data_IF_631354658262
#
_entry.id   IF_631354658262
#
_cell.length_a   1.000
_cell.length_b   1.000
_cell.length_c   1.000
_cell.angle_alpha   90.00
_cell.angle_beta   90.00
_cell.angle_gamma   90.00
#
_symmetry.space_group_name_H-M   'P 1'
#
loop_
_entity.id
_entity.type
_entity.pdbx_description
1 polymer ?
#
# COMPACT_ATOMS: atom_id res chain seq x y z
N UNK A 1 6.61 -17.69 15.03
CA UNK A 1 6.73 -16.08 15.39
C UNK A 1 5.84 -15.83 16.25
N UNK A 2 5.84 -15.71 16.81
CA UNK A 2 4.26 -15.13 17.06
C UNK A 2 4.09 -13.54 16.32
N UNK A 3 3.30 -13.32 15.57
CA UNK A 3 2.60 -12.50 15.10
C UNK A 3 2.39 -11.39 16.29
N UNK A 4 3.27 -10.69 17.17
CA UNK A 4 2.52 -10.05 18.02
C UNK A 4 1.47 -8.89 17.59
N UNK A 5 0.50 -9.15 18.03
CA UNK A 5 -0.36 -7.55 17.34
C UNK A 5 0.00 -6.14 18.02
N UNK A 6 0.58 -5.65 16.99
CA UNK A 6 0.81 -4.48 17.91
C UNK A 6 -0.05 -3.33 17.57
N UNK A 7 -1.02 -3.49 16.93
CA UNK A 7 -1.98 -2.70 16.44
C UNK A 7 -3.19 -2.54 17.19
N UNK A 8 -3.51 -3.50 17.90
CA UNK A 8 -4.84 -3.43 18.40
C UNK A 8 -5.16 -2.54 19.99
N UNK A 9 -6.13 -1.66 19.66
CA UNK A 9 -6.68 -0.74 20.67
C UNK A 9 -6.59 -1.52 22.14
N UNK A 10 -6.93 -3.08 22.50
CA UNK A 10 -7.21 -3.57 23.66
C UNK A 10 -5.71 -3.69 24.12
N UNK A 11 -4.77 -3.58 23.57
CA UNK A 11 -3.56 -3.16 24.00
C UNK A 11 -3.09 -1.93 25.04
N UNK A 12 -3.59 -1.11 24.77
CA UNK A 12 -3.29 0.37 24.95
C UNK A 12 -4.89 0.87 26.26
N UNK A 13 -4.28 1.36 27.50
CA UNK A 13 -5.89 1.68 28.37
C UNK A 13 -5.94 3.21 27.31
N UNK A 14 -7.32 3.07 27.38
CA UNK A 14 -8.31 3.73 26.53
C UNK A 14 -9.16 4.52 27.59
N UNK A 15 -8.86 6.21 27.35
CA UNK A 15 -9.75 7.10 27.98
C UNK A 15 -11.21 7.24 27.39
N UNK A 16 -11.93 7.55 28.18
CA UNK A 16 -13.45 7.38 27.88
C UNK A 16 -13.70 9.06 28.14
N UNK A 17 -15.11 9.97 27.18
CA UNK A 17 -15.33 10.68 28.40
C UNK A 17 -16.70 10.43 28.15
N UNK A 18 -17.69 10.25 28.55
CA UNK A 18 -19.00 9.55 28.74
C UNK A 18 -18.95 8.16 28.19
N UNK A 19 -19.64 7.85 26.89
CA UNK A 19 -19.21 6.52 26.00
C UNK A 19 -18.35 6.76 25.32
N UNK A 20 -17.83 7.82 24.52
CA UNK A 20 -17.13 8.26 23.49
C UNK A 20 -15.37 8.05 23.80
N UNK A 21 -14.68 7.40 23.13
CA UNK A 21 -13.03 7.17 23.05
C UNK A 21 -12.64 8.59 22.87
N UNK A 22 -12.13 9.16 23.80
CA UNK A 22 -11.02 10.64 23.72
C UNK A 22 -9.60 10.52 23.78
N UNK A 23 -8.96 10.03 24.27
CA UNK A 23 -7.60 9.27 24.13
C UNK A 23 -7.12 8.02 24.09
N UNK A 24 -5.78 7.77 23.85
CA UNK A 24 -5.10 6.16 24.28
C UNK A 24 -3.56 6.27 24.61
N UNK A 25 -3.72 5.59 26.03
CA UNK A 25 -2.63 5.74 26.77
C UNK A 25 -1.49 5.28 26.04
N UNK A 26 -0.05 5.83 25.55
CA UNK A 26 0.86 4.90 25.63
C UNK A 26 2.24 5.37 26.06
N UNK A 27 3.20 4.16 26.37
CA UNK A 27 4.17 4.76 27.06
C UNK A 27 5.57 5.06 25.63
N UNK A 28 6.55 5.57 26.22
CA UNK A 28 6.97 6.46 25.56
C UNK A 28 7.84 5.63 24.20
N UNK A 29 7.98 4.43 24.69
CA UNK A 29 9.11 3.23 23.92
C UNK A 29 8.03 3.01 22.84
N UNK A 30 6.59 2.38 23.13
CA UNK A 30 5.74 2.20 22.19
C UNK A 30 5.18 3.36 21.28
N UNK A 31 5.05 4.62 21.72
CA UNK A 31 4.88 5.90 20.79
C UNK A 31 6.16 6.00 19.65
N UNK A 32 7.43 6.42 20.38
CA UNK A 32 8.51 6.15 19.26
C UNK A 32 8.15 5.87 18.28
N UNK A 33 8.56 4.15 18.19
CA UNK A 33 8.22 3.01 17.42
C UNK A 33 6.99 3.30 16.66
N UNK A 34 5.81 3.40 17.12
CA UNK A 34 4.77 4.29 16.45
C UNK A 34 5.06 5.10 15.36
N UNK A 35 5.49 6.26 15.93
CA UNK A 35 6.44 7.33 15.28
C UNK A 35 7.07 7.09 13.94
N UNK A 36 7.82 6.35 14.45
CA UNK A 36 8.76 6.04 13.27
C UNK A 36 8.38 4.94 12.34
N UNK A 37 7.38 4.31 12.50
CA UNK A 37 6.36 3.18 11.18
C UNK A 37 5.37 4.51 10.55
N UNK A 38 4.66 5.49 10.72
CA UNK A 38 3.91 6.37 10.64
C UNK A 38 4.55 7.34 9.89
N UNK A 39 5.90 8.25 10.54
CA UNK A 39 7.05 9.00 9.91
C UNK A 39 7.30 8.08 7.91
N UNK A 40 7.82 7.15 8.54
CA UNK A 40 8.19 6.21 7.08
C UNK A 40 7.15 5.81 6.27
N UNK A 41 5.90 5.50 6.45
CA UNK A 41 5.02 5.25 5.97
C UNK A 41 4.53 6.88 4.89
N UNK A 42 4.65 7.73 5.64
CA UNK A 42 3.91 9.18 5.25
C UNK A 42 5.04 9.86 4.23
N UNK A 43 6.23 9.54 4.53
CA UNK A 43 7.55 10.01 3.92
C UNK A 43 8.49 8.87 2.72
N UNK A 44 7.11 7.94 2.83
CA UNK A 44 8.00 7.06 1.72
C UNK A 44 7.83 7.42 0.32
N UNK A 45 9.38 7.74 -0.23
CA UNK A 45 9.75 8.18 -1.48
C UNK A 45 9.38 6.94 -2.47
N UNK A 46 8.53 7.57 -3.68
CA UNK A 46 8.61 6.64 -4.25
C UNK A 46 9.24 5.95 -4.76
N UNK A 47 9.61 5.03 -4.40
CA UNK A 47 10.50 3.83 -5.14
C UNK A 47 10.38 3.66 -6.86
N UNK A 48 11.66 3.90 -6.97
CA UNK A 48 11.73 3.44 -8.79
C UNK A 48 10.78 2.05 -9.26
N UNK A 49 10.71 1.04 -8.24
CA UNK A 49 9.62 0.00 -8.47
C UNK A 49 8.20 0.01 -8.16
N UNK A 50 8.27 1.16 -7.84
CA UNK A 50 6.39 1.56 -7.61
C UNK A 50 5.92 2.40 -9.16
N UNK A 51 7.32 2.74 -9.91
CA UNK A 51 6.96 3.51 -11.48
C UNK A 51 6.78 1.54 -12.40
N UNK A 52 7.71 0.96 -12.55
CA UNK A 52 7.41 -0.38 -12.58
C UNK A 52 5.68 -1.33 -12.32
N UNK A 53 5.29 -0.99 -11.08
CA UNK A 53 4.79 -1.59 -10.60
C UNK A 53 3.29 -0.70 -11.30
N UNK A 54 3.40 0.57 -11.85
CA UNK A 54 1.90 1.10 -12.27
C UNK A 54 2.09 0.54 -13.87
N UNK A 55 3.57 0.60 -14.47
CA UNK A 55 3.34 0.48 -15.89
C UNK A 55 2.77 -1.34 -16.25
N UNK A 56 3.29 -2.12 -15.00
CA UNK A 56 2.44 -3.28 -15.33
C UNK A 56 1.35 -3.45 -15.65
N UNK A 57 0.34 -3.09 -15.22
CA UNK A 57 -1.18 -2.88 -15.10
C UNK A 57 -0.90 -2.36 -16.35
N UNK A 58 -0.93 -0.97 -16.60
CA UNK A 58 -0.49 -1.70 -18.39
C UNK A 58 -0.42 -2.69 -19.15
N UNK A 59 0.81 -3.07 -18.67
CA UNK A 59 1.04 -4.61 -19.33
C UNK A 59 0.37 -5.25 -19.27
N UNK A 60 -0.83 -5.75 -18.24
CA UNK A 60 -2.03 -6.36 -18.08
C UNK A 60 -3.07 -6.24 -18.56
N UNK A 61 -3.55 -4.98 -18.80
CA UNK A 61 -4.23 -4.53 -19.49
C UNK A 61 -3.98 -5.06 -21.07
N UNK A 62 -2.98 -4.68 -21.65
CA UNK A 62 -2.38 -5.02 -23.05
C UNK A 62 -3.06 -6.35 -23.14
N UNK A 63 -2.02 -7.42 -22.06
CA UNK A 63 -2.09 -8.67 -22.29
C UNK A 63 -3.47 -9.45 -21.93
N UNK A 64 -4.34 -8.65 -21.41
CA UNK A 64 -5.76 -9.18 -21.54
C UNK A 64 -6.42 -9.20 -22.52
N UNK A 65 -6.20 -7.76 -23.27
CA UNK A 65 -6.86 -7.57 -24.52
C UNK A 65 -6.35 -8.33 -25.92
N UNK A 66 -4.76 -8.29 -25.74
CA UNK A 66 -4.56 -9.51 -26.46
C UNK A 66 -5.06 -10.55 -26.62
N UNK A 67 -5.13 -11.20 -25.44
CA UNK A 67 -5.59 -12.84 -25.69
C UNK A 67 -7.17 -13.03 -25.90
N UNK A 68 -7.89 -11.91 -26.24
CA UNK A 68 -9.31 -11.56 -26.16
C UNK A 68 -9.56 -11.69 -27.63
N UNK A 69 -8.34 -10.42 -28.29
CA UNK A 69 -8.30 -10.18 -30.29
C UNK A 69 -7.80 -11.34 -30.74
N UNK A 70 -8.13 -11.36 -31.73
CA UNK A 70 -7.21 -12.95 -32.79
C UNK A 70 -6.37 -11.80 -33.23
N UNK A 71 -4.96 -12.22 -33.34
CA UNK A 71 -3.99 -11.88 -33.86
C UNK A 71 -3.28 -10.93 -34.67
N UNK A 72 -2.95 -9.62 -35.15
CA UNK A 72 -2.95 -8.88 -35.94
C UNK A 72 -1.54 -9.44 -36.69
N UNK A 73 -2.32 -8.69 -38.16
CA UNK A 73 -1.08 -9.10 -39.49
C UNK A 73 -0.23 -8.57 -39.56
N UNK A 74 -0.15 -6.83 -38.93
CA UNK A 74 0.51 -5.94 -39.02
C UNK A 74 1.18 -5.64 -37.17
N UNK A 75 1.12 -6.59 -36.46
CA UNK A 75 1.22 -5.98 -35.14
C UNK A 75 2.35 -5.50 -34.55
N UNK A 76 3.83 -5.25 -35.37
CA UNK A 76 5.09 -4.96 -35.41
C UNK A 76 4.52 -3.33 -35.66
N UNK A 77 4.09 -2.76 -36.31
CA UNK A 77 3.62 -1.34 -36.69
C UNK A 77 2.27 -0.66 -35.36
N UNK A 78 1.61 -1.72 -34.86
CA UNK A 78 1.05 -1.01 -33.73
C UNK A 78 1.53 -0.96 -32.61
N UNK A 79 2.64 -1.64 -32.43
CA UNK A 79 3.26 -1.80 -31.02
C UNK A 79 4.54 -0.41 -30.91
N UNK A 80 5.11 0.25 -32.68
CA UNK A 80 5.73 0.91 -32.66
C UNK A 80 5.19 2.38 -32.40
N UNK A 81 3.64 2.57 -32.40
CA UNK A 81 2.63 3.46 -32.30
C UNK A 81 1.97 3.81 -31.29
N UNK A 82 2.02 3.00 -29.99
CA UNK A 82 2.01 3.16 -28.60
C UNK A 82 2.72 3.84 -27.62
#
# INVERSE_FOLDING_TARGET
MAETNFWTMDRFPVVYEGDEVKAILVDVTSFAQMELIIDNLLNREEEPEDAILAASDVLKQLSAQARQEPPSADWEREIDEL
#
